data_IF_926071754507
#
_entry.id   IF_926071754507
#
_cell.length_a   1.000
_cell.length_b   1.000
_cell.length_c   1.000
_cell.angle_alpha   90.00
_cell.angle_beta   90.00
_cell.angle_gamma   90.00
#
_symmetry.space_group_name_H-M   'P 1'
#
loop_
_entity.id
_entity.type
_entity.pdbx_description
1 polymer ?
#
# COMPACT_ATOMS: atom_id res chain seq x y z
N UNK A 1 -8.45 -6.58 7.73
CA UNK A 1 -7.22 -6.67 8.09
C UNK A 1 -6.09 -7.77 7.25
N UNK A 2 -5.10 -7.09 7.20
CA UNK A 2 -4.09 -7.69 6.84
C UNK A 2 -2.75 -8.46 6.91
N UNK A 3 -2.47 -9.67 6.80
CA UNK A 3 -1.14 -10.11 7.57
C UNK A 3 -0.39 -10.84 6.82
N UNK A 4 0.89 -10.27 6.72
CA UNK A 4 2.11 -10.89 6.03
C UNK A 4 3.07 -11.59 7.02
N UNK A 5 3.53 -12.94 6.92
CA UNK A 5 4.07 -14.25 7.53
C UNK A 5 4.93 -14.86 6.84
N UNK A 6 6.20 -14.15 7.30
CA UNK A 6 7.69 -14.67 6.60
C UNK A 6 7.63 -14.34 5.24
N UNK A 7 7.03 -13.71 4.40
CA UNK A 7 7.05 -13.53 3.61
C UNK A 7 8.02 -13.01 2.28
N UNK A 8 8.10 -13.83 1.43
CA UNK A 8 9.77 -13.63 0.50
C UNK A 8 9.14 -13.03 -0.68
N UNK A 9 10.17 -12.12 -1.59
CA UNK A 9 9.29 -11.35 -2.68
C UNK A 9 10.88 -12.00 -3.69
N UNK A 10 10.65 -11.74 -4.57
CA UNK A 10 11.38 -12.28 -6.07
C UNK A 10 10.91 -11.36 -6.98
N UNK A 11 12.14 -10.74 -7.88
CA UNK A 11 11.73 -9.67 -8.97
C UNK A 11 13.09 -10.10 -9.69
N UNK A 12 12.70 -10.69 -11.12
CA UNK A 12 13.51 -10.94 -12.12
C UNK A 12 14.56 -12.03 -11.69
N UNK A 13 14.23 -12.96 -11.03
CA UNK A 13 15.39 -13.35 -10.31
C UNK A 13 16.23 -12.57 -9.54
N UNK A 14 16.37 -12.06 -8.70
CA UNK A 14 16.25 -11.44 -7.50
C UNK A 14 15.71 -11.20 -6.28
N UNK A 15 16.34 -11.82 -4.90
CA UNK A 15 15.26 -11.41 -4.13
C UNK A 15 15.32 -9.96 -3.72
N UNK A 16 14.29 -9.60 -3.73
CA UNK A 16 13.86 -8.23 -3.10
C UNK A 16 13.60 -7.81 -1.86
N UNK A 17 12.88 -8.23 -0.82
CA UNK A 17 12.50 -8.71 0.66
C UNK A 17 12.73 -10.35 0.44
N UNK A 18 12.96 -10.30 2.16
CA UNK A 18 13.18 -11.93 2.77
C UNK A 18 12.69 -11.70 4.19
N UNK A 19 11.95 -12.40 5.15
CA UNK A 19 11.26 -12.64 6.12
C UNK A 19 10.72 -11.69 6.39
N UNK A 20 9.51 -11.21 5.19
CA UNK A 20 8.80 -10.02 5.94
C UNK A 20 7.10 -10.36 6.79
N UNK A 21 7.33 -10.06 7.77
CA UNK A 21 6.34 -10.56 8.73
C UNK A 21 5.82 -8.98 9.47
N UNK A 22 4.27 -8.64 9.50
CA UNK A 22 3.91 -7.84 9.87
C UNK A 22 2.37 -7.62 9.53
N UNK A 23 1.73 -7.22 10.17
CA UNK A 23 0.23 -7.06 10.16
C UNK A 23 -0.44 -5.48 9.80
N UNK A 24 -1.58 -5.03 9.07
CA UNK A 24 -2.41 -3.82 9.04
C UNK A 24 -3.38 -4.39 9.30
N UNK A 25 -3.91 -3.47 10.44
CA UNK A 25 -5.14 -3.29 10.90
C UNK A 25 -6.35 -2.35 11.15
N UNK A 26 -7.38 -2.16 10.96
CA UNK A 26 -8.30 -1.18 10.97
C UNK A 26 -8.30 -0.38 11.82
N UNK A 27 -8.00 1.41 11.65
CA UNK A 27 -7.09 2.43 11.72
C UNK A 27 -6.00 2.85 11.83
N UNK A 28 -4.71 1.71 11.49
CA UNK A 28 -3.97 1.71 10.96
C UNK A 28 -3.54 2.50 9.70
N UNK A 29 -2.82 3.36 9.96
CA UNK A 29 -2.54 4.15 8.68
C UNK A 29 -0.62 4.40 8.44
N UNK A 30 -0.59 3.48 7.73
CA UNK A 30 1.05 2.61 7.40
C UNK A 30 1.87 3.39 5.93
N UNK A 31 2.62 3.74 6.57
CA UNK A 31 3.48 4.34 4.95
C UNK A 31 4.64 3.06 5.04
N UNK A 32 4.98 2.64 3.59
CA UNK A 32 5.75 2.30 3.32
C UNK A 32 7.00 2.82 2.36
N UNK A 33 7.77 2.85 3.23
CA UNK A 33 9.02 3.66 2.32
C UNK A 33 10.23 3.12 2.09
N UNK A 34 11.65 3.46 1.27
CA UNK A 34 12.75 2.98 0.93
C UNK A 34 13.07 3.15 -0.53
N UNK A 35 14.24 2.85 -0.48
CA UNK A 35 15.08 3.22 -1.52
C UNK A 35 14.03 2.98 -3.32
N UNK A 36 14.68 3.48 -4.74
CA UNK A 36 13.83 3.10 -5.35
C UNK A 36 14.68 1.47 -6.23
N UNK A 37 13.62 0.54 -6.42
CA UNK A 37 14.08 -0.65 -6.58
C UNK A 37 14.28 -1.42 -5.52
N UNK A 38 13.64 -0.85 -4.37
CA UNK A 38 13.72 -1.45 -3.11
C UNK A 38 12.74 -3.00 -2.76
N UNK A 39 11.52 -2.81 -3.68
CA UNK A 39 11.13 -4.13 -3.81
C UNK A 39 9.46 -3.33 -3.26
N UNK A 40 8.92 -2.17 -3.07
CA UNK A 40 7.97 -1.61 -2.34
C UNK A 40 6.92 -2.06 -3.53
N UNK A 41 6.50 -1.76 -4.34
CA UNK A 41 5.83 -2.10 -5.49
C UNK A 41 5.85 -3.39 -5.38
N UNK A 42 6.57 -4.65 -5.66
CA UNK A 42 6.44 -5.87 -5.61
C UNK A 42 5.47 -6.54 -4.39
N UNK A 43 6.32 -6.16 -3.38
CA UNK A 43 5.55 -6.20 -2.27
C UNK A 43 4.32 -5.79 -1.88
N UNK A 44 3.72 -4.67 -2.26
CA UNK A 44 2.18 -4.75 -2.41
C UNK A 44 1.56 -5.53 -3.50
N UNK A 45 2.27 -5.55 -4.75
CA UNK A 45 1.25 -6.50 -5.72
C UNK A 45 1.37 -8.07 -4.96
N UNK A 46 2.18 -8.93 -4.13
CA UNK A 46 1.80 -9.91 -3.29
C UNK A 46 0.93 -9.63 -2.10
N UNK A 47 0.89 -8.63 -1.47
CA UNK A 47 0.18 -8.38 -0.58
C UNK A 47 -1.75 -8.61 -1.13
N UNK A 48 -1.70 -7.66 -2.35
CA UNK A 48 -2.82 -7.35 -2.97
C UNK A 48 -3.29 -8.74 -3.90
N UNK A 49 -2.58 -9.71 -4.17
CA UNK A 49 -2.95 -10.89 -4.73
C UNK A 49 -2.43 -10.69 -6.16
N UNK A 50 -1.88 -10.29 -6.50
CA UNK A 50 -1.55 -9.98 -8.34
C UNK A 50 -0.19 -10.30 -8.19
N UNK A 51 0.75 -10.75 -7.15
CA UNK A 51 1.74 -11.59 -7.48
C UNK A 51 1.95 -12.86 -6.27
N UNK A 52 2.14 -14.24 -6.74
CA UNK A 52 2.40 -14.96 -5.11
C UNK A 52 4.01 -15.23 -4.78
N UNK A 53 3.83 -14.70 -3.33
CA UNK A 53 5.42 -14.56 -3.27
C UNK A 53 6.29 -15.68 -2.74
N UNK A 54 7.76 -15.65 -2.67
CA UNK A 54 8.62 -16.93 -2.72
C UNK A 54 8.32 -17.81 -2.14
N UNK A 55 8.41 -17.24 -1.04
CA UNK A 55 7.77 -18.07 0.12
C UNK A 55 6.97 -16.91 1.63
N UNK A 56 6.38 -18.01 2.63
CA UNK A 56 5.52 -16.93 3.54
C UNK A 56 4.00 -17.44 3.06
N UNK A 57 3.45 -16.43 3.71
CA UNK A 57 2.27 -15.82 3.41
C UNK A 57 1.16 -14.89 4.07
N UNK A 58 0.37 -14.18 2.93
CA UNK A 58 -0.88 -13.22 3.07
C UNK A 58 -2.08 -13.73 3.32
N UNK A 59 -2.73 -13.07 4.43
CA UNK A 59 -4.08 -13.33 4.95
C UNK A 59 -4.65 -12.00 5.14
N UNK A 60 -6.08 -12.03 4.19
CA UNK A 60 -6.71 -10.79 4.08
C UNK A 60 -7.58 -11.14 4.67
N UNK A 61 -9.18 -10.01 5.63
CA UNK A 61 -9.61 -10.37 6.11
C UNK A 61 -10.63 -9.34 5.92
N UNK A 62 -11.69 -9.04 4.99
CA UNK A 62 -12.51 -8.14 4.57
C UNK A 62 -12.32 -7.72 2.87
N UNK A 63 -12.96 -6.77 2.69
CA UNK A 63 -12.72 -6.25 1.00
C UNK A 63 -11.20 -5.32 0.99
N UNK A 64 -10.29 -5.72 -0.19
CA UNK A 64 -9.04 -4.77 -0.41
C UNK A 64 -9.32 -4.01 -1.42
N UNK A 65 -9.12 -2.86 -1.58
CA UNK A 65 -8.68 -2.05 -2.25
C UNK A 65 -6.98 -1.83 -2.87
N UNK A 66 -6.58 -1.68 -3.60
CA UNK A 66 -5.53 -1.85 -4.44
C UNK A 66 -5.44 -1.20 -5.54
N UNK A 67 -4.45 -0.11 -5.78
CA UNK A 67 -4.60 0.94 -6.04
C UNK A 67 -2.91 0.40 -6.95
N UNK A 68 -2.51 -0.08 -8.16
CA UNK A 68 -1.46 -0.63 -8.58
C UNK A 68 -0.54 0.93 -9.34
N UNK A 69 1.05 0.86 -9.13
CA UNK A 69 1.54 2.11 -9.53
C UNK A 69 1.40 2.26 -11.59
N UNK A 70 1.30 1.16 -11.75
CA UNK A 70 0.48 1.50 -13.44
C UNK A 70 -1.31 0.90 -13.90
N UNK A 71 -2.02 1.76 -14.05
CA UNK A 71 -3.08 0.84 -14.21
C UNK A 71 -3.03 -0.20 -15.17
N UNK A 72 -3.61 -1.72 -15.37
CA UNK A 72 -3.85 -2.81 -16.51
C UNK A 72 -4.12 -2.04 -17.69
N UNK A 73 -3.15 -2.41 -18.96
CA UNK A 73 -4.08 -1.45 -19.93
C UNK A 73 -5.12 -2.47 -20.82
N UNK A 74 -4.94 -3.43 -20.50
CA UNK A 74 -6.40 -4.17 -20.63
C UNK A 74 -7.44 -3.89 -20.53
N UNK A 75 -8.22 -3.00 -19.89
CA UNK A 75 -9.04 -1.85 -19.39
C UNK A 75 -9.88 -0.91 -20.77
N UNK A 76 -8.59 -1.17 -22.14
CA UNK A 76 -8.79 -0.07 -23.27
C UNK A 76 -9.84 -0.89 -24.20
N UNK A 77 -10.66 -1.89 -23.67
CA UNK A 77 -12.43 -2.47 -24.74
C UNK A 77 -13.18 -1.96 -23.26
N UNK A 78 -13.12 -1.26 -22.02
CA UNK A 78 -13.65 -0.41 -21.59
C UNK A 78 -14.20 0.82 -21.66
N UNK A 79 -15.60 0.40 -23.00
CA UNK A 79 -16.39 1.39 -23.27
C UNK A 79 -17.30 2.27 -22.67
N UNK A 80 -17.76 1.75 -21.62
CA UNK A 80 -18.71 2.30 -20.81
C UNK A 80 -17.91 3.90 -19.79
N UNK A 81 -19.23 4.23 -19.28
CA UNK A 81 -19.17 5.97 -18.83
C UNK A 81 -17.97 5.67 -17.97
N UNK A 82 -17.48 6.33 -17.45
CA UNK A 82 -16.43 6.83 -16.14
C UNK A 82 -17.02 7.19 -15.24
N UNK A 83 -18.49 7.23 -14.60
CA UNK A 83 -19.52 7.16 -13.72
C UNK A 83 -19.65 5.63 -12.95
N UNK A 84 -20.16 4.88 -14.36
CA UNK A 84 -20.37 3.90 -14.32
C UNK A 84 -19.36 2.81 -13.57
N UNK A 85 -17.63 3.02 -13.81
CA UNK A 85 -16.82 2.27 -13.45
C UNK A 85 -16.94 2.83 -12.08
N UNK A 86 -16.54 4.17 -11.61
CA UNK A 86 -16.68 4.46 -10.04
C UNK A 86 -17.96 3.85 -9.51
N UNK A 87 -18.82 3.73 -9.79
CA UNK A 87 -20.04 2.84 -9.11
C UNK A 87 -19.96 1.87 -8.82
N UNK A 88 -19.42 0.79 -10.04
CA UNK A 88 -19.07 -0.16 -9.48
C UNK A 88 -18.11 -0.97 -8.62
N UNK A 89 -17.70 -0.16 -8.22
CA UNK A 89 -16.60 -0.03 -6.51
C UNK A 89 -17.30 -1.00 -5.61
N UNK A 90 -18.97 -1.01 -5.61
CA UNK A 90 -19.73 -0.98 -5.02
C UNK A 90 -20.80 -1.84 -4.99
N UNK A 91 -20.42 -2.58 -6.17
CA UNK A 91 -21.30 -3.65 -6.53
C UNK A 91 -23.07 -2.40 -6.67
N UNK A 92 -22.88 -1.53 -6.80
CA UNK A 92 -24.69 -0.91 -6.94
C UNK A 92 -25.17 -0.82 -7.96
N UNK A 93 -24.38 -1.47 -9.11
CA UNK A 93 -25.33 -1.55 -10.45
C UNK A 93 -26.36 -2.46 -10.43
N UNK A 94 -25.82 -3.69 -9.80
CA UNK A 94 -26.34 -5.21 -9.73
C UNK A 94 -27.64 -5.04 -9.01
N UNK A 95 -27.17 -4.51 -7.97
CA UNK A 95 -28.26 -3.69 -6.75
C UNK A 95 -29.33 -3.02 -7.32
N UNK A 96 -29.14 -1.75 -7.99
CA UNK A 96 -30.33 -1.24 -8.75
C UNK A 96 -30.80 -2.10 -9.70
N UNK A 97 -30.43 -2.27 -10.46
CA UNK A 97 -31.19 -3.37 -11.19
C UNK A 97 -32.22 -4.85 -10.77
N UNK A 98 -31.28 -5.19 -9.47
CA UNK A 98 -32.09 -6.03 -8.49
C UNK A 98 -33.29 -5.24 -8.20
N UNK A 99 -33.29 -4.02 -7.51
CA UNK A 99 -34.35 -3.15 -6.62
C UNK A 99 -35.38 -3.03 -7.85
N UNK A 100 -35.09 -2.40 -8.81
CA UNK A 100 -36.21 -2.19 -10.26
C UNK A 100 -36.99 -3.54 -10.61
N UNK A 101 -36.00 -4.73 -10.80
CA UNK A 101 -36.67 -5.70 -10.68
C UNK A 101 -38.06 -6.04 -10.07
N UNK A 102 -37.14 -5.85 -8.57
CA UNK A 102 -38.14 -6.51 -7.51
C UNK A 102 -39.43 -5.13 -7.58
N UNK A 103 -39.53 -3.73 -7.64
CA UNK A 103 -39.98 -2.77 -8.31
C UNK A 103 -41.46 -3.75 -8.76
N UNK A 104 -40.73 -3.72 -10.10
CA UNK A 104 -41.93 -4.27 -11.06
C UNK A 104 -42.47 -5.74 -10.21
N UNK A 105 -42.02 -6.74 -10.01
CA UNK A 105 -42.73 -7.62 -9.42
C UNK A 105 -43.67 -7.66 -7.98
N UNK A 106 -43.40 -6.17 -7.25
CA UNK A 106 -44.44 -6.32 -6.56
C UNK A 106 -45.66 -5.28 -7.07
N UNK A 107 -45.19 -4.33 -8.43
CA UNK A 107 -46.73 -3.88 -9.24
C UNK A 107 -47.61 -4.82 -9.93
N UNK A 108 -46.94 -5.78 -9.90
CA UNK A 108 -47.05 -7.15 -10.76
C UNK A 108 -48.49 -8.46 -9.92
N UNK A 109 -47.69 -8.48 -8.47
CA UNK A 109 -47.97 -9.02 -7.37
C UNK A 109 -47.90 -8.80 -6.03
N UNK A 110 -48.95 -7.85 -5.47
CA UNK A 110 -48.40 -6.99 -4.35
C UNK A 110 -48.70 -8.16 -3.25
N UNK A 111 -47.98 -9.36 -3.36
CA UNK A 111 -47.99 -10.04 -2.17
C UNK A 111 -47.09 -9.96 -0.54
N UNK A 112 -47.18 -9.92 -0.11
CA UNK A 112 -46.58 -10.15 1.49
C UNK A 112 -44.59 -10.66 1.37
N UNK A 113 -44.57 -11.72 0.41
CA UNK A 113 -43.24 -12.03 0.39
C UNK A 113 -42.59 -11.23 -0.57
N UNK A 114 -43.29 -10.53 -1.53
CA UNK A 114 -42.71 -9.91 -2.62
C UNK A 114 -42.17 -8.04 -1.98
N UNK A 115 -43.44 -7.97 -1.25
CA UNK A 115 -43.03 -6.55 -0.20
C UNK A 115 -42.13 -6.82 0.33
N UNK A 116 -41.93 -7.66 1.24
CA UNK A 116 -41.04 -7.80 2.02
C UNK A 116 -39.15 -7.99 1.08
N UNK A 117 -39.69 -8.77 -0.19
CA UNK A 117 -38.05 -9.23 -0.75
C UNK A 117 -37.45 -7.87 -1.17
N UNK A 118 -38.64 -6.52 -1.79
CA UNK A 118 -38.23 -5.11 -2.13
C UNK A 118 -37.67 -4.75 -0.99
N UNK A 119 -38.48 -4.73 -0.09
CA UNK A 119 -38.32 -3.69 1.15
C UNK A 119 -36.64 -3.88 1.78
N UNK A 120 -36.34 -5.12 1.84
CA UNK A 120 -34.90 -5.88 2.00
C UNK A 120 -33.51 -5.29 1.38
N UNK A 121 -33.98 -5.16 -0.32
CA UNK A 121 -33.32 -5.05 -1.21
C UNK A 121 -33.43 -3.48 -1.18
N UNK A 122 -34.45 -2.71 -0.74
CA UNK A 122 -34.21 -0.96 -0.74
C UNK A 122 -33.23 -0.94 0.48
N UNK A 123 -33.53 -1.56 1.69
CA UNK A 123 -32.51 -1.07 2.92
C UNK A 123 -31.34 -1.41 2.12
N UNK A 124 -30.96 -2.14 1.38
CA UNK A 124 -29.27 -3.15 1.46
C UNK A 124 -28.81 -2.03 0.27
N UNK A 125 -30.03 -1.19 -0.47
CA UNK A 125 -29.00 -0.40 -1.51
C UNK A 125 -28.92 0.92 -0.39
N UNK A 126 -30.20 1.56 0.20
CA UNK A 126 -29.81 2.73 0.82
C UNK A 126 -28.42 2.68 1.62
N UNK A 127 -28.42 1.35 2.12
CA UNK A 127 -27.33 1.29 3.27
C UNK A 127 -26.32 1.44 2.72
N UNK A 128 -26.22 0.99 1.58
CA UNK A 128 -24.78 0.99 0.67
C UNK A 128 -24.53 2.73 -0.18
N UNK A 129 -25.99 3.25 0.33
CA UNK A 129 -25.25 5.00 -0.12
C UNK A 129 -25.97 5.04 -1.88
N UNK A 130 -26.51 3.90 -1.98
CA UNK A 130 -27.14 3.77 -3.70
C UNK A 130 -27.67 5.05 -4.06
N UNK A 131 -28.75 5.98 -3.25
CA UNK A 131 -29.27 7.02 -3.75
C UNK A 131 -28.03 8.34 -3.82
N UNK A 132 -27.81 8.32 -2.59
CA UNK A 132 -26.17 9.82 -2.83
C UNK A 132 -24.64 9.13 -3.88
N UNK A 133 -24.92 8.21 -4.16
CA UNK A 133 -24.19 7.29 -5.08
C UNK A 133 -23.11 7.95 -5.70
N UNK A 134 -24.22 8.91 -7.26
CA UNK A 134 -23.70 9.89 -7.78
C UNK A 134 -23.08 10.53 -7.55
N UNK A 135 -23.42 11.73 -6.39
CA UNK A 135 -23.05 12.62 -5.88
C UNK A 135 -21.95 12.86 -5.59
N UNK A 136 -21.86 11.33 -4.67
CA UNK A 136 -20.69 11.39 -4.04
C UNK A 136 -19.17 10.50 -4.96
N UNK A 137 -19.23 9.60 -5.71
CA UNK A 137 -18.58 9.50 -7.30
C UNK A 137 -18.21 10.98 -7.55
N UNK A 138 -18.86 12.12 -8.06
CA UNK A 138 -18.77 13.33 -8.38
C UNK A 138 -18.31 13.97 -7.55
N UNK A 139 -18.09 14.24 -6.56
CA UNK A 139 -17.77 15.12 -5.33
C UNK A 139 -16.05 14.17 -5.16
N UNK A 140 -15.81 12.38 -5.35
CA UNK A 140 -14.78 12.14 -4.92
C UNK A 140 -13.53 12.70 -5.97
N UNK A 141 -14.39 12.21 -7.53
CA UNK A 141 -13.29 13.23 -8.99
C UNK A 141 -13.37 14.32 -8.38
N UNK A 142 -14.13 15.02 -8.49
CA UNK A 142 -13.87 16.69 -8.19
C UNK A 142 -12.81 16.86 -7.18
N UNK A 143 -12.92 16.51 -6.18
CA UNK A 143 -11.52 16.25 -5.21
C UNK A 143 -10.43 16.15 -5.48
N UNK A 144 -10.01 14.95 -6.75
CA UNK A 144 -9.08 14.28 -7.10
C UNK A 144 -8.81 15.45 -8.13
N UNK A 145 -9.54 16.58 -8.54
CA UNK A 145 -8.84 17.49 -9.44
C UNK A 145 -9.80 17.20 -10.91
N UNK A 146 -10.42 16.32 -11.35
CA UNK A 146 -10.51 15.97 -12.27
C UNK A 146 -12.41 16.50 -12.42
N UNK A 147 -12.85 17.11 -13.37
CA UNK A 147 -14.29 18.00 -13.48
C UNK A 147 -15.00 16.65 -13.56
N UNK A 148 -16.54 17.12 -12.88
CA UNK A 148 -17.44 16.12 -12.33
C UNK A 148 -18.24 16.00 -13.68
N UNK A 149 -18.52 16.83 -14.86
CA UNK A 149 -18.78 16.43 -16.32
C UNK A 149 -17.71 15.46 -16.81
N UNK A 150 -16.84 15.47 -16.87
CA UNK A 150 -16.02 13.77 -17.06
C UNK A 150 -16.41 12.80 -16.91
N UNK A 151 -17.15 12.51 -15.49
CA UNK A 151 -17.13 11.03 -15.78
C UNK A 151 -18.86 11.25 -16.29
N UNK A 152 -19.27 11.54 -17.08
CA UNK A 152 -20.47 11.67 -18.46
C UNK A 152 -19.70 10.93 -19.72
N UNK A 153 -18.37 10.99 -19.40
CA UNK A 153 -18.06 10.58 -20.89
C UNK A 153 -16.73 9.33 -21.00
N UNK A 154 -16.77 8.38 -21.73
CA UNK A 154 -16.41 7.21 -22.07
C UNK A 154 -15.15 7.52 -21.51
N UNK A 155 -14.66 6.41 -20.78
CA UNK A 155 -13.29 5.83 -19.83
C UNK A 155 -12.10 6.21 -21.47
N UNK A 156 -12.83 5.98 -22.58
CA UNK A 156 -11.67 6.06 -23.63
C UNK A 156 -11.17 7.05 -24.07
N UNK A 157 -12.38 7.81 -23.97
CA UNK A 157 -12.03 9.20 -24.29
C UNK A 157 -10.79 10.47 -23.12
N UNK A 158 -10.73 9.45 -22.19
CA UNK A 158 -10.14 10.23 -21.48
C UNK A 158 -8.53 10.26 -21.20
N UNK A 159 -7.79 11.04 -21.17
CA UNK A 159 -6.32 10.93 -20.53
C UNK A 159 -5.58 9.72 -19.78
N UNK A 160 -4.49 9.49 -19.88
CA UNK A 160 -3.84 8.51 -18.82
C UNK A 160 -3.47 9.13 -17.55
N UNK A 161 -3.64 10.02 -17.62
CA UNK A 161 -3.84 10.72 -16.03
C UNK A 161 -5.08 10.82 -15.43
N UNK A 162 -6.44 10.78 -16.75
CA UNK A 162 -7.45 10.95 -16.25
C UNK A 162 -8.10 9.72 -16.15
N UNK A 163 -8.07 9.19 -16.44
CA UNK A 163 -8.39 7.91 -16.00
C UNK A 163 -7.48 6.91 -14.50
N UNK A 164 -6.49 7.30 -14.71
CA UNK A 164 -5.99 7.21 -12.90
C UNK A 164 -6.83 7.97 -12.38
N UNK A 165 -6.78 9.00 -12.79
CA UNK A 165 -7.68 9.46 -11.54
C UNK A 165 -9.25 9.10 -11.33
N UNK A 166 -10.34 8.69 -12.04
CA UNK A 166 -10.90 7.84 -11.82
C UNK A 166 -10.95 6.25 -11.60
N UNK A 167 -10.14 5.74 -11.54
CA UNK A 167 -9.86 4.46 -11.39
C UNK A 167 -9.32 4.67 -9.76
N UNK A 168 -8.67 6.10 -8.94
CA UNK A 168 -8.33 5.87 -7.80
C UNK A 168 -9.27 6.19 -7.15
N UNK A 169 -10.32 6.95 -7.84
CA UNK A 169 -12.03 6.91 -7.59
C UNK A 169 -12.88 5.97 -7.19
N UNK A 170 -12.56 5.16 -7.80
CA UNK A 170 -13.31 3.94 -7.90
C UNK A 170 -12.78 2.87 -6.57
N UNK A 171 -11.93 3.27 -6.47
CA UNK A 171 -11.03 2.55 -5.39
C UNK A 171 -11.37 3.00 -4.43
N UNK A 172 -11.69 4.39 -3.90
CA UNK A 172 -12.02 5.08 -2.73
C UNK A 172 -13.09 5.61 -2.41
N UNK A 173 -14.32 4.93 -3.79
CA UNK A 173 -15.77 4.86 -3.61
C UNK A 173 -15.75 3.49 -3.34
N UNK A 174 -15.15 2.24 -3.35
CA UNK A 174 -15.81 1.27 -2.64
C UNK A 174 -16.19 1.10 -1.42
N UNK A 175 -15.36 1.71 -0.67
CA UNK A 175 -14.99 1.72 0.98
C UNK A 175 -14.50 0.10 1.55
N UNK A 176 -13.63 0.04 0.82
CA UNK A 176 -12.92 -1.29 1.37
C UNK A 176 -12.54 -0.83 2.52
N UNK A 177 -12.00 -2.26 3.40
CA UNK A 177 -11.83 -2.28 4.95
C UNK A 177 -10.27 -1.99 5.11
N UNK A 178 -9.53 -2.68 3.62
CA UNK A 178 -8.17 -2.67 3.45
C UNK A 178 -7.95 -2.09 2.51
N UNK A 179 -7.03 -0.73 2.12
CA UNK A 179 -6.25 0.23 1.21
C UNK A 179 -5.17 -0.59 1.34
N UNK A 180 -4.43 -0.42 -0.18
CA UNK A 180 -3.07 -0.57 -0.46
C UNK A 180 -2.93 0.24 -1.61
N UNK A 181 -1.98 1.20 -1.10
CA UNK A 181 -2.00 2.47 -2.52
C UNK A 181 -0.50 2.57 -2.64
N UNK A 182 -0.05 2.69 -4.22
CA UNK A 182 1.21 2.57 -4.95
C UNK A 182 1.32 3.82 -5.36
N UNK A 183 1.78 5.44 -5.22
CA UNK A 183 2.04 6.29 -5.37
C UNK A 183 0.72 7.36 -5.93
N UNK A 184 -0.53 6.90 -4.97
CA UNK A 184 -1.53 7.71 -5.26
C UNK A 184 -1.31 8.75 -5.82
N UNK A 185 -0.40 10.06 -5.49
CA UNK A 185 -0.58 10.97 -5.78
C UNK A 185 0.52 11.65 -7.26
N UNK A 186 0.71 10.13 -7.98
CA UNK A 186 1.27 10.71 -9.24
C UNK A 186 -0.12 11.24 -10.13
N UNK A 187 0.23 12.23 -10.57
CA UNK A 187 -0.56 13.00 -11.67
C UNK A 187 -1.75 13.67 -11.27
N UNK A 188 -1.68 13.94 -9.90
CA UNK A 188 -2.06 15.25 -9.27
C UNK A 188 -1.30 16.48 -9.19
N UNK A 189 -1.91 17.91 -9.12
CA UNK A 189 -1.89 18.76 -8.90
C UNK A 189 -2.05 18.84 -7.41
N UNK A 190 -1.49 20.13 -6.50
CA UNK A 190 -1.10 20.27 -5.61
C UNK A 190 -2.22 20.39 -4.94
N UNK A 191 -3.49 20.46 -5.25
CA UNK A 191 -4.73 20.81 -4.42
C UNK A 191 -4.96 19.63 -3.90
N UNK A 192 -5.25 18.54 -5.34
CA UNK A 192 -5.97 16.92 -5.28
C UNK A 192 -4.82 16.28 -4.27
N UNK A 193 -3.70 16.98 -4.08
CA UNK A 193 -2.99 15.94 -3.69
C UNK A 193 -3.20 16.34 -1.79
N UNK A 194 -3.61 17.46 -1.83
CA UNK A 194 -3.84 18.10 -0.16
C UNK A 194 -5.14 17.48 0.00
N UNK A 195 -6.13 17.38 -0.91
CA UNK A 195 -7.49 16.88 -0.45
C UNK A 195 -7.41 15.14 -0.50
N UNK A 196 -6.41 14.43 -1.54
CA UNK A 196 -6.40 12.83 -1.24
C UNK A 196 -5.55 12.87 0.26
N UNK A 197 -4.76 13.67 0.53
CA UNK A 197 -3.91 13.04 2.11
C UNK A 197 -4.51 13.56 3.22
N UNK A 198 -5.72 14.47 2.82
CA UNK A 198 -6.93 14.67 4.19
C UNK A 198 -8.03 13.36 4.10
N UNK A 199 -8.27 13.10 2.63
CA UNK A 199 -9.72 12.36 2.70
C UNK A 199 -8.93 10.75 3.54
N UNK A 200 -7.36 10.50 2.92
CA UNK A 200 -7.26 9.08 3.92
C UNK A 200 -6.37 9.20 4.82
N UNK A 201 -6.25 10.84 5.46
CA UNK A 201 -5.92 10.86 7.03
C UNK A 201 -7.55 10.26 7.36
N UNK A 202 -8.57 10.85 7.47
CA UNK A 202 -9.78 10.64 7.66
C UNK A 202 -10.10 8.90 7.57
N UNK A 203 -9.69 8.02 6.74
CA UNK A 203 -10.39 6.44 6.39
C UNK A 203 -9.62 6.11 7.65
N UNK A 204 -11.06 5.33 7.90
CA UNK A 204 -11.09 4.40 9.06
C UNK A 204 -10.79 3.08 8.92
N UNK A 205 -10.54 2.28 7.90
CA UNK A 205 -9.93 1.14 7.67
C UNK A 205 -8.73 1.21 7.58
N UNK A 206 -8.20 -0.04 7.16
CA UNK A 206 -6.21 -0.31 7.04
C UNK A 206 -5.95 0.17 5.86
N UNK A 207 -4.86 1.39 6.27
CA UNK A 207 -4.32 1.94 5.06
C UNK A 207 -3.01 1.76 4.78
N UNK A 208 -2.44 1.41 3.69
CA UNK A 208 -0.80 0.99 3.69
C UNK A 208 -0.89 1.57 2.47
N UNK A 209 0.17 2.91 1.63
CA UNK A 209 0.75 3.42 1.24
C UNK A 209 1.83 3.57 0.89
N UNK A 210 2.79 3.85 -0.10
CA UNK A 210 3.80 3.95 -1.04
C UNK A 210 3.91 5.47 -1.42
N UNK A 211 4.25 6.67 -1.34
CA UNK A 211 4.36 7.44 -1.73
C UNK A 211 5.70 8.37 -1.30
N UNK A 212 5.75 9.20 -2.20
CA UNK A 212 6.95 10.20 -2.47
C UNK A 212 6.35 11.45 -1.04
N UNK A 213 5.38 11.83 -1.42
CA UNK A 213 4.51 13.11 -0.55
C UNK A 213 4.22 12.53 0.97
N UNK A 214 4.43 11.31 1.08
CA UNK A 214 4.21 10.97 2.58
C UNK A 214 4.11 11.54 3.95
N UNK A 215 5.02 12.36 3.59
CA UNK A 215 5.13 13.68 4.57
C UNK A 215 3.96 14.67 4.97
N UNK A 216 2.98 14.77 3.62
CA UNK A 216 1.10 15.05 4.04
C UNK A 216 0.39 14.07 4.87
N UNK A 217 0.92 12.89 4.99
CA UNK A 217 0.52 12.54 6.11
C UNK A 217 1.06 12.14 7.35
N UNK A 218 1.97 13.13 7.35
CA UNK A 218 2.44 13.14 9.52
C UNK A 218 1.85 12.60 10.10
N UNK A 219 0.84 13.84 10.24
CA UNK A 219 -0.10 13.23 11.53
C UNK A 219 -1.28 11.92 11.56
N UNK A 220 -1.50 11.78 10.44
CA UNK A 220 -2.22 10.63 10.61
C UNK A 220 -1.88 9.05 10.46
N UNK A 221 -0.01 9.20 10.35
CA UNK A 221 0.59 8.08 10.56
C UNK A 221 0.39 7.17 11.20
N UNK A 222 0.44 5.99 11.81
CA UNK A 222 0.17 5.25 12.62
C UNK A 222 1.68 4.37 13.30
N UNK A 223 2.49 4.32 11.87
CA UNK A 223 3.44 3.37 11.71
C UNK A 223 4.33 3.88 10.30
N UNK A 224 5.47 3.64 10.13
CA UNK A 224 6.53 3.54 9.02
C UNK A 224 6.90 2.50 8.79
N UNK A 225 6.75 1.31 7.81
CA UNK A 225 7.50 0.41 7.31
C UNK A 225 8.68 1.04 6.65
N UNK A 226 10.05 0.67 6.76
CA UNK A 226 11.19 0.96 5.44
C UNK A 226 11.34 -0.36 5.22
N UNK A 227 11.45 -0.43 3.92
CA UNK A 227 12.04 -1.81 3.07
C UNK A 227 13.75 -1.07 2.87
N UNK A 228 14.66 -1.64 3.38
CA UNK A 228 16.02 -1.41 3.23
C UNK A 228 16.89 -2.71 3.53
N UNK A 229 17.65 -2.76 2.37
CA UNK A 229 18.35 -4.16 2.34
C UNK A 229 17.41 -5.23 2.31
N UNK A 230 16.81 -5.46 1.99
CA UNK A 230 16.18 -6.66 1.70
C UNK A 230 14.99 -6.83 3.21
N UNK A 231 15.15 -6.32 4.03
CA UNK A 231 14.54 -6.74 4.92
C UNK A 231 13.50 -5.50 5.46
N UNK A 232 12.45 -5.69 6.24
CA UNK A 232 11.30 -4.37 6.94
C UNK A 232 11.95 -4.18 8.24
N UNK A 233 12.31 -2.46 8.41
CA UNK A 233 12.18 -2.00 9.72
C UNK A 233 11.06 -1.17 10.18
N UNK A 234 10.52 -1.88 11.17
CA UNK A 234 8.80 -1.04 11.62
C UNK A 234 9.44 0.23 12.62
N UNK A 235 8.81 1.27 12.42
CA UNK A 235 9.26 2.36 13.15
C UNK A 235 7.55 2.63 13.46
N UNK A 236 7.48 3.00 14.86
CA UNK A 236 5.67 3.48 15.48
C UNK A 236 6.05 4.99 15.39
N UNK A 237 4.59 5.32 15.13
CA UNK A 237 4.66 7.25 14.69
C UNK A 237 4.97 7.84 14.09
N UNK A 238 4.49 9.01 13.47
CA UNK A 238 4.21 9.88 12.67
C UNK A 238 5.59 9.62 11.50
N UNK A 239 5.89 10.05 10.58
CA UNK A 239 7.31 10.22 9.39
C UNK A 239 8.01 11.10 10.14
N UNK A 240 7.78 12.09 10.93
CA UNK A 240 8.81 12.75 11.45
C UNK A 240 9.61 12.40 12.56
N UNK A 241 8.73 10.99 12.94
CA UNK A 241 9.34 10.94 14.30
C UNK A 241 10.11 9.47 13.46
N UNK A 242 10.17 8.75 12.63
CA UNK A 242 10.16 7.75 11.98
C UNK A 242 12.12 8.55 11.27
N UNK A 243 12.07 9.63 10.82
CA UNK A 243 13.06 10.46 10.46
C UNK A 243 14.51 10.64 11.04
N UNK A 244 13.51 10.83 12.54
CA UNK A 244 14.49 11.43 13.44
C UNK A 244 15.11 9.83 13.88
N UNK A 245 14.33 8.93 14.42
CA UNK A 245 14.72 7.60 14.88
C UNK A 245 15.72 6.95 13.63
N UNK A 246 15.43 7.02 12.60
CA UNK A 246 16.35 6.22 11.76
C UNK A 246 17.34 7.21 11.64
N UNK A 247 18.15 8.19 11.33
CA UNK A 247 18.85 9.12 11.64
C UNK A 247 19.57 8.81 12.89
N UNK A 248 19.28 8.24 13.89
CA UNK A 248 19.73 8.26 15.52
C UNK A 248 20.31 6.38 15.13
N UNK A 249 19.47 5.64 14.48
CA UNK A 249 20.37 4.29 14.78
C UNK A 249 20.98 4.08 13.29
N UNK A 250 21.01 4.49 12.13
CA UNK A 250 22.12 5.08 11.17
C UNK A 250 23.43 5.52 11.83
N UNK A 251 23.10 6.37 12.56
CA UNK A 251 24.34 7.16 13.61
C UNK A 251 24.61 6.06 14.07
N UNK A 252 24.27 5.35 15.17
CA UNK A 252 24.93 4.11 15.98
C UNK A 252 25.37 3.24 15.23
N UNK A 253 25.00 2.77 13.72
CA UNK A 253 25.32 1.61 13.37
C UNK A 253 26.63 2.07 12.67
N UNK A 254 27.03 3.71 12.42
CA UNK A 254 27.84 3.93 11.38
C UNK A 254 29.15 3.59 12.57
N UNK A 255 28.57 4.08 14.05
CA UNK A 255 29.81 4.55 14.92
C UNK A 255 30.09 2.77 15.60
N UNK A 256 29.52 1.82 15.33
CA UNK A 256 29.68 0.70 15.76
C UNK A 256 30.66 -0.23 15.04
N UNK A 257 30.47 0.17 13.82
CA UNK A 257 30.84 0.02 12.16
C UNK A 257 32.34 0.60 11.89
N UNK A 258 32.61 1.71 12.74
CA UNK A 258 33.87 2.54 12.73
C UNK A 258 34.75 2.06 14.01
N UNK A 259 34.25 1.43 15.21
CA UNK A 259 34.79 1.05 15.92
C UNK A 259 35.18 -0.28 15.80
N UNK A 260 34.32 -1.54 14.72
CA UNK A 260 34.68 -2.71 14.67
C UNK A 260 35.90 -2.88 13.93
N UNK A 261 36.04 -1.69 12.48
CA UNK A 261 36.81 -1.61 11.99
C UNK A 261 38.43 -1.06 12.15
N UNK A 262 38.33 -0.12 13.27
CA UNK A 262 39.36 -0.11 14.25
C UNK A 262 39.97 -0.51 14.99
N UNK A 263 38.97 -1.66 15.55
CA UNK A 263 39.53 -2.98 15.89
C UNK A 263 40.15 -4.13 15.32
N UNK A 264 39.32 -4.25 13.88
CA UNK A 264 39.77 -5.49 13.13
C UNK A 264 41.56 -4.34 12.01
N UNK A 265 41.52 -3.48 12.33
CA UNK A 265 42.80 -2.81 11.92
C UNK A 265 43.86 -2.94 13.14
N UNK A 266 43.43 -2.99 14.20
CA UNK A 266 44.20 -3.03 15.21
C UNK A 266 45.05 -4.34 15.45
N UNK A 267 43.80 -5.53 15.35
CA UNK A 267 44.35 -6.86 15.85
C UNK A 267 45.25 -7.04 14.09
N UNK A 268 44.30 -6.96 12.93
CA UNK A 268 45.52 -7.20 11.92
C UNK A 268 47.59 -6.52 11.74
N UNK A 269 46.88 -5.68 12.38
CA UNK A 269 48.62 -4.52 12.47
C UNK A 269 49.30 -5.71 13.61
N UNK A 270 48.75 -5.86 14.54
CA UNK A 270 49.09 -6.41 16.03
C UNK A 270 49.60 -8.03 15.42
N UNK A 271 49.02 -8.84 15.03
CA UNK A 271 49.29 -10.03 13.71
C UNK A 271 50.67 -9.83 12.80
N UNK A 272 50.32 -8.88 12.27
CA UNK A 272 51.78 -8.56 10.99
C UNK A 272 52.69 -8.22 11.90
N UNK A 273 52.64 -7.54 13.26
CA UNK A 273 53.77 -7.26 13.93
C UNK A 273 54.95 -8.71 14.38
N UNK A 274 53.50 -9.55 14.82
CA UNK A 274 54.22 -11.12 15.52
C UNK A 274 54.08 -11.91 14.33
N UNK A 275 53.83 -11.76 12.97
CA UNK A 275 54.48 -12.70 11.80
C UNK A 275 55.91 -12.01 11.64
N UNK A 276 57.01 -13.55 11.78
CA UNK A 276 58.32 -13.23 12.00
C UNK A 276 59.19 -13.37 12.97
N UNK A 277 58.50 -13.35 14.30
CA UNK A 277 59.27 -13.59 15.29
C UNK A 277 59.18 -15.06 16.02
N UNK A 278 59.04 -15.59 17.14
CA UNK A 278 59.19 -16.94 17.61
C UNK A 278 57.98 -17.51 17.04
N UNK A 279 58.37 -18.95 16.73
CA UNK A 279 57.07 -19.41 16.93
C UNK A 279 55.94 -19.97 17.72
N UNK A 280 56.10 -19.76 18.99
CA UNK A 280 54.85 -19.01 19.96
C UNK A 280 54.02 -18.17 19.45
N UNK A 281 54.76 -17.03 19.12
CA UNK A 281 54.06 -16.02 18.76
C UNK A 281 53.36 -16.00 17.21
N UNK A 282 53.92 -16.58 16.05
CA UNK A 282 53.30 -17.16 15.14
C UNK A 282 52.02 -17.82 14.95
N UNK A 283 51.61 -18.70 16.38
CA UNK A 283 50.28 -19.16 16.56
C UNK A 283 49.42 -18.15 16.93
N UNK A 284 49.21 -16.87 18.24
CA UNK A 284 49.21 -16.02 18.35
C UNK A 284 48.50 -14.80 17.15
N UNK A 285 49.52 -14.51 16.00
CA UNK A 285 49.30 -13.93 15.25
C UNK A 285 47.85 -14.60 14.44
N UNK A 286 47.88 -16.32 14.25
CA UNK A 286 46.95 -17.00 13.53
C UNK A 286 45.56 -16.50 14.32
N UNK A 287 45.71 -16.50 15.68
CA UNK A 287 44.23 -16.41 16.56
C UNK A 287 43.97 -14.87 16.61
N UNK A 288 44.65 -14.05 16.64
CA UNK A 288 44.18 -12.51 16.55
C UNK A 288 43.58 -12.68 14.90
N UNK A 289 44.09 -13.38 13.60
CA UNK A 289 43.60 -12.93 12.17
C UNK A 289 42.05 -13.73 12.21
N UNK A 290 42.19 -14.84 12.83
CA UNK A 290 41.01 -15.61 13.09
C UNK A 290 39.95 -14.88 13.58
N UNK A 291 40.08 -13.92 14.70
CA UNK A 291 39.20 -13.15 15.75
C UNK A 291 38.84 -11.90 14.87
N UNK A 292 39.73 -11.26 14.08
CA UNK A 292 39.57 -9.95 13.10
C UNK A 292 38.61 -10.64 11.35
N UNK A 293 38.45 -11.65 11.27
CA UNK A 293 37.58 -12.62 10.27
C UNK A 293 36.19 -12.67 10.65
N UNK A 294 35.52 -13.20 12.25
CA UNK A 294 34.64 -13.12 12.46
C UNK A 294 34.44 -12.07 12.80
#
# INVERSE_FOLDING_TARGET
MLIARDVAVEVGGRITLEDASFDVRAGDKVALVGRNGAGKTSLLRVLAGDAQPLAGSVTLRGRLGWLPQEPRRDDDADTGRALDHVLAGRDLADAAVRLEKLRLAVDEDPSSRNVARFSKAEDAFASAGGYAADSEARRLVAGLGLAADRLDLPLSVLSGGERRRVELARILFGGTDVLLLDEPTNHLDNDAKGWLMGFLASYRGALLVVSHDVALLDKALTRVVHLDEGHLVQYKGTYTQYRTARALDEARRARLAERQQTEIRRLRSLADKMRGQTVKRARTAHSLDSRARR
#
